data_IF_380608724331
#
_entry.id   IF_380608724331
#
_cell.length_a   1.000
_cell.length_b   1.000
_cell.length_c   1.000
_cell.angle_alpha   90.00
_cell.angle_beta   90.00
_cell.angle_gamma   90.00
#
_symmetry.space_group_name_H-M   'P 1'
#
loop_
_entity.id
_entity.type
_entity.pdbx_description
1 polymer ?
#
# COMPACT_ATOMS: atom_id res chain seq x y z
N UNK A 1 25.64 61.46 28.13
CA UNK A 1 25.06 60.93 27.03
C UNK A 1 26.08 59.57 26.97
N UNK A 2 25.07 59.06 27.60
CA UNK A 2 25.82 57.16 27.13
C UNK A 2 24.80 56.56 25.83
N UNK A 3 25.21 56.25 24.76
CA UNK A 3 24.66 55.78 23.24
C UNK A 3 24.95 54.38 23.89
N UNK A 4 23.46 54.05 24.00
CA UNK A 4 23.42 52.32 24.21
C UNK A 4 23.56 51.49 22.62
N UNK A 5 25.01 50.68 23.02
CA UNK A 5 24.80 50.02 21.58
C UNK A 5 23.82 48.52 21.53
N UNK A 6 23.45 48.75 20.67
CA UNK A 6 21.68 47.91 20.60
C UNK A 6 22.85 46.51 19.79
N UNK A 7 22.84 45.61 20.39
CA UNK A 7 24.10 44.51 20.11
C UNK A 7 22.43 43.69 19.35
N UNK A 8 22.09 44.10 17.97
CA UNK A 8 21.89 42.91 17.02
C UNK A 8 22.86 41.49 16.93
N UNK A 9 21.69 40.19 17.67
CA UNK A 9 22.37 39.39 18.38
C UNK A 9 21.90 38.56 17.12
N UNK A 10 22.87 37.79 15.74
CA UNK A 10 22.20 36.93 14.90
C UNK A 10 21.49 35.33 15.17
N UNK A 11 20.34 35.27 15.00
CA UNK A 11 19.52 34.44 15.83
C UNK A 11 20.08 33.04 14.71
N UNK A 12 21.05 32.49 15.40
CA UNK A 12 21.84 31.30 14.63
C UNK A 12 20.69 30.56 14.84
N UNK A 13 19.70 30.33 14.40
CA UNK A 13 18.90 29.06 13.88
C UNK A 13 19.96 27.78 12.88
N UNK A 14 20.68 27.54 13.83
CA UNK A 14 21.13 25.84 13.58
C UNK A 14 20.18 24.86 12.94
N UNK A 15 19.44 25.55 11.73
CA UNK A 15 18.72 24.55 11.14
C UNK A 15 19.81 23.13 10.86
N UNK A 16 20.17 22.27 11.55
CA UNK A 16 20.66 20.57 11.31
C UNK A 16 20.38 20.31 10.01
N UNK A 17 21.24 20.49 8.72
CA UNK A 17 21.47 19.88 7.49
C UNK A 17 20.95 18.56 7.44
N UNK A 18 20.06 17.76 7.63
CA UNK A 18 19.95 16.37 7.48
C UNK A 18 21.46 15.57 6.74
N UNK A 19 22.05 15.18 7.33
CA UNK A 19 23.44 14.59 7.20
C UNK A 19 23.21 13.67 5.78
N UNK A 20 23.35 14.34 4.72
CA UNK A 20 22.60 13.74 3.01
C UNK A 20 23.38 12.54 2.82
N UNK A 21 24.46 12.07 3.59
CA UNK A 21 24.79 10.68 3.83
C UNK A 21 23.89 9.51 3.95
N UNK A 22 23.49 9.86 5.22
CA UNK A 22 21.90 9.31 5.82
C UNK A 22 20.62 8.76 4.43
N UNK A 23 20.76 9.73 4.19
CA UNK A 23 19.32 9.58 2.47
C UNK A 23 19.56 8.70 2.08
N UNK A 24 21.25 9.06 1.29
CA UNK A 24 22.07 7.92 0.14
C UNK A 24 22.08 6.47 0.23
N UNK A 25 22.01 6.42 2.04
CA UNK A 25 21.94 4.71 2.14
C UNK A 25 20.05 4.32 2.73
N UNK A 26 19.44 5.01 3.19
CA UNK A 26 17.71 4.54 3.67
C UNK A 26 17.24 4.61 2.28
N UNK A 27 17.50 5.52 1.36
CA UNK A 27 16.76 5.37 -0.06
C UNK A 27 16.98 3.90 -0.70
N UNK A 28 17.96 3.21 -0.96
CA UNK A 28 17.92 1.99 -1.63
C UNK A 28 17.85 0.99 -0.70
N UNK A 29 17.44 0.87 0.77
CA UNK A 29 17.38 0.46 1.54
C UNK A 29 15.61 -0.01 1.53
N UNK A 30 15.05 1.53 1.99
CA UNK A 30 13.32 1.25 1.30
C UNK A 30 12.79 0.76 0.14
N UNK A 31 13.90 0.91 -0.95
CA UNK A 31 13.60 0.58 -2.30
C UNK A 31 13.64 -0.88 -2.44
N UNK A 32 14.42 -1.69 -1.92
CA UNK A 32 14.32 -2.79 -1.74
C UNK A 32 13.56 -3.40 -1.08
N UNK A 33 13.31 -3.08 -0.06
CA UNK A 33 11.77 -3.32 1.54
C UNK A 33 10.58 -3.18 0.82
N UNK A 34 10.89 -2.48 -0.29
CA UNK A 34 9.50 -1.78 -1.42
C UNK A 34 9.05 -2.84 -2.42
N UNK A 35 9.98 -3.31 -2.83
CA UNK A 35 9.97 -4.67 -3.97
C UNK A 35 10.17 -5.69 -3.63
N UNK A 36 10.74 -5.88 -2.23
CA UNK A 36 10.16 -7.65 -1.51
C UNK A 36 8.96 -7.48 -1.52
N UNK A 37 8.26 -6.18 -0.51
CA UNK A 37 6.88 -6.60 -0.11
C UNK A 37 5.77 -7.02 -1.87
N UNK A 38 6.18 -5.67 -2.45
CA UNK A 38 5.80 -5.76 -3.52
C UNK A 38 5.52 -6.70 -4.61
N UNK A 39 6.93 -7.48 -4.22
CA UNK A 39 6.76 -8.56 -5.18
C UNK A 39 6.24 -10.18 -4.29
N UNK A 40 6.27 -9.79 -3.25
CA UNK A 40 5.27 -10.79 -2.56
C UNK A 40 3.59 -10.49 -2.61
N UNK A 41 3.37 -9.62 -2.62
CA UNK A 41 1.75 -9.31 -3.07
C UNK A 41 1.68 -9.91 -4.93
N UNK A 42 2.32 -9.39 -5.48
CA UNK A 42 2.40 -9.78 -6.89
C UNK A 42 2.30 -11.58 -7.01
N UNK A 43 3.04 -12.04 -6.38
CA UNK A 43 3.35 -13.73 -6.31
C UNK A 43 1.89 -13.94 -5.97
N UNK A 44 1.44 -13.67 -4.84
CA UNK A 44 -0.01 -13.78 -4.21
C UNK A 44 -0.79 -13.97 -5.34
N UNK A 45 -1.09 -12.54 -6.11
CA UNK A 45 -2.40 -12.01 -6.73
C UNK A 45 -2.13 -12.91 -8.06
N UNK A 46 -0.90 -13.23 -8.56
CA UNK A 46 -0.97 -14.58 -9.84
C UNK A 46 -1.23 -15.63 -9.31
N UNK A 47 -1.00 -16.15 -7.89
CA UNK A 47 -1.09 -17.68 -7.80
C UNK A 47 -3.04 -17.05 -7.63
N UNK A 48 -3.67 -16.68 -6.72
CA UNK A 48 -4.60 -16.88 -7.57
C UNK A 48 -5.37 -16.46 -8.38
N UNK A 49 -5.19 -15.57 -9.63
CA UNK A 49 -5.60 -15.72 -10.65
C UNK A 49 -5.14 -16.78 -11.63
N UNK A 50 -3.76 -17.61 -11.17
CA UNK A 50 -3.74 -18.42 -12.21
C UNK A 50 -4.84 -19.88 -11.75
N UNK A 51 -4.84 -20.18 -9.86
CA UNK A 51 -4.99 -20.77 -9.86
C UNK A 51 -6.43 -21.20 -8.68
N UNK A 52 -6.56 -20.15 -8.86
CA UNK A 52 -8.55 -19.08 -8.09
C UNK A 52 -9.38 -19.98 -8.96
N UNK A 53 -10.80 -20.54 -8.53
CA UNK A 53 -11.40 -20.71 -8.90
C UNK A 53 -12.38 -20.20 -8.55
N UNK A 54 -13.49 -19.95 -9.86
CA UNK A 54 -14.35 -19.30 -9.21
C UNK A 54 -15.33 -19.33 -9.24
N UNK A 55 -16.60 -19.05 -7.71
CA UNK A 55 -17.07 -19.14 -7.16
C UNK A 55 -18.24 -17.96 -6.91
N UNK A 56 -19.41 -18.55 -6.97
CA UNK A 56 -20.55 -17.04 -6.16
C UNK A 56 -20.41 -17.10 -5.13
N UNK A 57 -20.64 -15.96 -4.47
CA UNK A 57 -20.58 -15.22 -2.94
C UNK A 57 -21.58 -14.31 -3.16
N UNK A 58 -22.60 -14.30 -1.44
CA UNK A 58 -23.49 -13.42 -1.35
C UNK A 58 -22.82 -12.24 -0.44
N UNK A 59 -23.19 -11.36 -0.26
CA UNK A 59 -22.72 -10.24 0.66
C UNK A 59 -23.62 -10.96 2.09
N UNK A 60 -23.20 -10.86 3.15
CA UNK A 60 -24.28 -11.13 3.92
C UNK A 60 -24.56 -10.77 5.19
N UNK A 61 -23.44 -9.44 5.28
CA UNK A 61 -22.96 -8.56 6.24
C UNK A 61 -21.86 -7.54 6.02
N UNK A 62 -21.88 -5.93 6.24
CA UNK A 62 -20.92 -5.14 6.52
C UNK A 62 -20.45 -4.94 7.62
N UNK A 63 -19.19 -4.86 7.97
CA UNK A 63 -18.35 -5.02 8.70
C UNK A 63 -17.92 -3.12 8.75
N UNK A 64 -18.24 -1.86 9.42
CA UNK A 64 -17.87 -1.18 10.28
C UNK A 64 -16.37 -0.92 10.70
N UNK A 65 -15.52 -0.55 9.84
CA UNK A 65 -14.08 -0.08 10.42
C UNK A 65 -14.47 1.73 11.29
N UNK A 66 -13.95 2.41 12.11
CA UNK A 66 -13.84 3.57 12.61
C UNK A 66 -12.31 4.05 12.21
N UNK A 67 -12.03 4.80 11.69
CA UNK A 67 -10.83 5.38 11.38
C UNK A 67 -10.78 7.33 12.02
N UNK A 68 -9.36 8.06 12.11
CA UNK A 68 -9.69 9.70 11.88
C UNK A 68 -10.45 9.80 11.31
N UNK A 69 -9.97 9.40 9.93
CA UNK A 69 -11.08 10.09 8.24
C UNK A 69 -12.45 9.92 8.23
N UNK A 70 -13.09 8.70 9.02
CA UNK A 70 -14.02 8.09 9.07
C UNK A 70 -14.51 6.96 9.42
N UNK A 71 -16.14 6.27 9.24
CA UNK A 71 -16.48 5.23 8.74
C UNK A 71 -16.03 4.14 7.48
N UNK A 72 -15.65 3.34 7.37
CA UNK A 72 -15.87 2.50 6.26
C UNK A 72 -16.00 1.38 6.40
N UNK A 73 -16.62 0.52 5.55
CA UNK A 73 -17.40 -0.27 5.76
C UNK A 73 -16.53 -1.29 4.47
N UNK A 74 -16.35 -2.81 5.04
CA UNK A 74 -15.73 -4.16 4.66
C UNK A 74 -17.15 -4.97 4.59
N UNK A 75 -17.10 -5.43 3.06
CA UNK A 75 -18.25 -6.69 2.79
C UNK A 75 -17.70 -7.84 3.19
N UNK A 76 -18.68 -8.52 4.06
CA UNK A 76 -18.68 -10.05 4.35
C UNK A 76 -19.36 -11.13 3.12
N UNK A 77 -18.80 -11.74 2.73
CA UNK A 77 -19.30 -12.67 1.71
C UNK A 77 -19.54 -13.80 2.28
N UNK A 78 -20.61 -14.83 1.74
CA UNK A 78 -20.75 -16.18 2.32
C UNK A 78 -20.58 -16.48 1.06
N UNK A 79 -19.92 -17.98 0.80
CA UNK A 79 -20.14 -19.04 -0.58
C UNK A 79 -19.73 -20.18 -0.24
N UNK A 80 -20.67 -20.91 -0.87
CA UNK A 80 -20.52 -22.63 -1.04
C UNK A 80 -19.44 -23.75 -1.83
N UNK A 81 -18.49 -24.48 -1.06
CA UNK A 81 -17.53 -24.70 -2.00
C UNK A 81 -18.11 -26.55 -1.58
N UNK A 82 -18.15 -27.48 -2.09
CA UNK A 82 -18.45 -28.77 -1.84
C UNK A 82 -19.02 -28.68 -0.97
N UNK A 83 -20.58 -28.21 -0.61
CA UNK A 83 -21.91 -28.71 0.20
C UNK A 83 -21.24 -27.42 1.54
N UNK A 84 -19.75 -26.99 1.71
CA UNK A 84 -19.60 -26.61 3.12
C UNK A 84 -18.85 -25.04 2.67
N UNK A 85 -20.41 -24.16 3.66
CA UNK A 85 -20.08 -22.59 3.63
C UNK A 85 -19.06 -22.25 4.40
N UNK A 86 -18.68 -21.19 3.57
CA UNK A 86 -17.51 -20.46 3.87
C UNK A 86 -17.71 -18.67 3.83
N UNK A 87 -16.86 -18.25 5.15
CA UNK A 87 -17.09 -16.50 4.56
C UNK A 87 -15.72 -16.02 4.75
N UNK A 88 -16.06 -14.93 4.10
CA UNK A 88 -14.46 -14.12 3.85
C UNK A 88 -14.82 -12.75 4.06
N UNK A 89 -13.87 -11.96 4.57
CA UNK A 89 -14.23 -10.56 4.83
C UNK A 89 -13.06 -10.07 3.30
N UNK A 90 -13.70 -8.67 2.78
CA UNK A 90 -12.99 -8.12 1.59
C UNK A 90 -11.98 -7.61 2.43
N UNK A 91 -10.61 -7.58 1.85
CA UNK A 91 -9.55 -6.62 2.41
C UNK A 91 -9.99 -5.37 2.10
N UNK A 92 -11.09 -4.66 1.03
CA UNK A 92 -10.99 -3.64 0.40
C UNK A 92 -12.07 -3.05 1.28
N UNK A 93 -12.13 -2.00 2.06
CA UNK A 93 -12.96 -1.03 2.77
C UNK A 93 -13.47 0.32 1.99
N UNK A 94 -14.59 0.92 1.91
CA UNK A 94 -15.18 2.08 1.20
C UNK A 94 -16.22 3.02 1.95
N UNK A 95 -16.12 4.07 1.64
CA UNK A 95 -16.93 4.90 2.50
C UNK A 95 -17.76 5.97 1.01
N UNK A 96 -18.93 5.69 0.36
CA UNK A 96 -20.05 4.90 1.26
C UNK A 96 -19.61 3.22 0.91
N UNK A 97 -20.34 2.24 0.67
CA UNK A 97 -19.69 0.78 0.79
C UNK A 97 -20.30 0.96 -0.48
N UNK A 98 -19.24 0.24 -1.33
CA UNK A 98 -19.45 -0.53 -2.88
C UNK A 98 -20.47 -1.31 -2.80
N UNK A 99 -20.94 -2.11 -2.00
CA UNK A 99 -21.86 -3.84 -2.26
C UNK A 99 -22.47 -3.43 -0.99
N UNK A 100 -24.28 -3.93 -1.19
CA UNK A 100 -25.22 -4.13 0.06
C UNK A 100 -25.46 -5.47 0.20
N UNK A 101 -25.91 -5.42 1.57
CA UNK A 101 -26.06 -7.24 2.06
C UNK A 101 -27.41 -7.72 1.26
N UNK A 102 -27.35 -8.50 0.55
CA UNK A 102 -27.73 -9.70 -0.34
C UNK A 102 -26.91 -9.41 -2.33
N UNK A 103 -26.03 -8.59 -2.13
CA UNK A 103 -25.84 -8.56 -3.77
C UNK A 103 -24.74 -9.78 -3.80
N UNK A 104 -24.54 -9.96 -4.81
CA UNK A 104 -23.99 -11.41 -5.23
C UNK A 104 -23.25 -11.18 -6.15
N UNK A 105 -21.47 -11.69 -5.86
CA UNK A 105 -20.64 -11.58 -6.15
C UNK A 105 -19.85 -12.51 -6.83
N UNK A 106 -18.51 -12.51 -7.77
CA UNK A 106 -17.90 -13.51 -8.07
C UNK A 106 -16.60 -13.79 -7.45
N UNK A 107 -16.37 -14.24 -6.92
CA UNK A 107 -14.98 -14.79 -5.66
C UNK A 107 -14.21 -15.80 -6.31
N UNK A 108 -12.94 -15.31 -6.11
CA UNK A 108 -12.04 -16.51 -6.47
C UNK A 108 -11.61 -17.18 -5.08
N UNK A 109 -11.57 -18.20 -5.27
CA UNK A 109 -11.02 -19.18 -3.70
C UNK A 109 -9.92 -19.80 -4.28
N UNK A 110 -9.09 -20.25 -3.35
CA UNK A 110 -8.09 -21.25 -3.37
C UNK A 110 -8.65 -22.77 -3.50
N UNK A 111 -8.40 -23.91 -4.58
CA UNK A 111 -8.98 -25.31 -3.82
C UNK A 111 -8.02 -25.77 -3.12
N UNK A 112 -6.59 -25.35 -3.32
CA UNK A 112 -5.88 -25.90 -1.97
C UNK A 112 -6.23 -25.68 -0.53
N UNK A 113 -7.02 -24.67 -0.54
CA UNK A 113 -7.35 -23.53 1.10
C UNK A 113 -8.39 -23.15 0.42
N UNK A 114 -10.18 -23.64 0.55
CA UNK A 114 -11.33 -23.13 0.20
C UNK A 114 -11.39 -21.94 1.09
N UNK A 115 -10.74 -21.66 2.75
CA UNK A 115 -11.38 -20.38 3.49
C UNK A 115 -10.61 -19.09 2.86
N UNK A 116 -9.68 -19.34 2.13
CA UNK A 116 -8.60 -18.23 1.22
C UNK A 116 -9.20 -18.03 0.04
N UNK A 117 -10.32 -16.89 0.02
CA UNK A 117 -11.39 -16.20 -1.20
C UNK A 117 -11.13 -14.84 -1.53
N UNK A 118 -11.22 -14.29 -2.43
CA UNK A 118 -10.86 -12.48 -2.88
C UNK A 118 -12.00 -12.15 -4.06
N UNK A 119 -12.59 -11.47 -3.38
CA UNK A 119 -13.65 -10.80 -4.70
C UNK A 119 -12.71 -10.86 -5.92
N UNK A 120 -14.01 -11.55 -7.53
CA UNK A 120 -12.64 -11.30 -8.58
C UNK A 120 -12.62 -10.31 -9.00
N UNK A 121 -12.75 -8.88 -8.40
CA UNK A 121 -12.41 -7.38 -8.94
C UNK A 121 -11.17 -6.86 -8.80
N UNK A 122 -10.82 -5.71 -9.92
CA UNK A 122 -9.65 -5.90 -10.81
C UNK A 122 -8.77 -4.60 -9.37
N UNK A 123 -9.30 -4.49 -8.68
CA UNK A 123 -8.64 -3.42 -7.75
C UNK A 123 -8.45 -4.13 -6.27
N UNK A 124 -8.99 -5.13 -5.98
CA UNK A 124 -8.76 -6.48 -4.84
C UNK A 124 -7.20 -7.25 -5.27
N UNK A 125 -7.37 -7.14 -6.74
CA UNK A 125 -6.44 -8.55 -6.97
C UNK A 125 -5.39 -7.41 -7.07
N UNK A 126 -5.13 -6.36 -7.72
CA UNK A 126 -3.94 -5.91 -8.16
C UNK A 126 -3.83 -4.33 -7.90
N UNK A 127 -4.77 -3.70 -7.39
CA UNK A 127 -4.27 -2.43 -6.48
C UNK A 127 -2.98 -2.43 -5.71
N UNK A 128 -2.76 -3.10 -4.49
CA UNK A 128 -1.62 -2.92 -4.18
C UNK A 128 -0.47 -3.39 -5.16
N UNK A 129 -0.74 -4.61 -6.02
CA UNK A 129 0.98 -4.63 -6.74
C UNK A 129 1.12 -3.35 -7.75
N UNK A 130 -0.17 -2.78 -8.10
CA UNK A 130 -0.13 -2.03 -9.13
C UNK A 130 0.78 -0.78 -8.54
N UNK A 131 0.80 0.02 -7.63
CA UNK A 131 1.24 0.97 -6.59
C UNK A 131 3.03 0.67 -5.30
N UNK A 132 2.49 -0.83 -5.79
CA UNK A 132 4.12 -0.78 -4.97
C UNK A 132 5.27 -1.26 -6.08
N UNK A 133 4.98 -1.62 -7.07
CA UNK A 133 5.79 -2.05 -7.73
C UNK A 133 6.67 -0.63 -8.92
N UNK A 134 5.70 0.11 -9.07
CA UNK A 134 6.11 1.10 -9.88
C UNK A 134 6.74 2.10 -8.57
N UNK A 135 6.49 1.84 -7.43
CA UNK A 135 7.03 2.98 -6.52
C UNK A 135 8.21 2.53 -6.06
N UNK A 136 8.81 1.43 -5.48
CA UNK A 136 9.70 0.62 -5.49
C UNK A 136 10.55 0.57 -7.34
N UNK A 137 10.29 0.72 -8.38
CA UNK A 137 11.59 0.74 -9.30
C UNK A 137 11.80 2.50 -9.37
N UNK A 138 10.67 3.23 -9.06
CA UNK A 138 10.93 4.90 -8.92
C UNK A 138 12.22 5.11 -8.10
N UNK A 139 11.99 4.49 -6.32
CA UNK A 139 12.73 4.46 -5.31
C UNK A 139 14.30 4.42 -5.87
N UNK A 140 14.44 3.34 -6.59
CA UNK A 140 15.71 2.94 -6.86
C UNK A 140 16.26 3.29 -7.69
N UNK A 141 15.66 3.95 -8.83
CA UNK A 141 16.38 4.95 -9.67
C UNK A 141 16.38 6.22 -9.68
N UNK A 142 16.20 6.95 -8.25
CA UNK A 142 16.58 8.03 -7.69
C UNK A 142 17.42 7.86 -6.75
N UNK A 143 18.06 6.88 -6.60
CA UNK A 143 18.89 6.60 -5.43
C UNK A 143 20.27 6.03 -6.21
N UNK A 144 20.23 5.97 -7.67
CA UNK A 144 21.04 5.69 -8.24
C UNK A 144 21.26 6.85 -9.99
N UNK A 145 20.04 7.47 -9.58
CA UNK A 145 20.40 9.00 -10.28
C UNK A 145 21.11 10.35 -9.54
N UNK A 146 20.25 10.41 -8.44
CA UNK A 146 20.77 11.61 -7.27
C UNK A 146 22.10 11.32 -7.53
N UNK A 147 22.98 10.77 -7.11
CA UNK A 147 24.91 10.86 -6.75
C UNK A 147 25.26 10.56 -8.27
N UNK A 148 24.54 10.34 -9.29
CA UNK A 148 25.28 10.67 -10.78
C UNK A 148 25.25 11.85 -10.94
N UNK A 149 24.00 12.86 -10.83
CA UNK A 149 23.41 13.60 -10.82
C UNK A 149 24.74 15.26 -10.53
N UNK A 150 24.86 14.50 -9.05
CA UNK A 150 25.32 15.64 -8.30
C UNK A 150 27.43 15.36 -9.02
N UNK A 151 27.35 14.31 -9.20
CA UNK A 151 29.00 14.12 -9.57
C UNK A 151 29.17 14.45 -10.86
N UNK A 152 27.96 14.84 -11.86
CA UNK A 152 28.23 15.97 -12.88
C UNK A 152 28.39 17.28 -13.03
N UNK A 153 27.68 17.97 -11.95
CA UNK A 153 27.48 18.94 -11.68
C UNK A 153 28.69 19.08 -10.62
N UNK A 154 29.89 19.86 -11.17
CA UNK A 154 31.12 20.71 -10.33
C UNK A 154 30.29 21.37 -9.38
N UNK A 155 30.57 21.46 -8.54
CA UNK A 155 30.08 22.67 -7.58
C UNK A 155 30.89 23.87 -7.72
N UNK A 156 30.53 25.14 -7.87
CA UNK A 156 31.09 26.39 -7.93
C UNK A 156 31.13 27.04 -6.84
#
# INVERSE_FOLDING_TARGET
MQTGNLGFQPINNGIKRPKLGCVFVLLPIAGVILALVGGWFLFTSLTFYSKGVKVQGTVVRLESSQSTDGVTYAPVFSYTVNGKSYEVMSGTTSDPPLHKKGDVVTLLYNPDNPKSARENSFWELWGLPLILCPSSIFMLALSIFIPLLLRIIPGN
#
